data_IF_389784064068
#
_entry.id   IF_389784064068
#
_cell.length_a   1.000
_cell.length_b   1.000
_cell.length_c   1.000
_cell.angle_alpha   90.00
_cell.angle_beta   90.00
_cell.angle_gamma   90.00
#
_symmetry.space_group_name_H-M   'P 1'
#
loop_
_entity.id
_entity.type
_entity.pdbx_description
1 polymer ?
#
# COMPACT_ATOMS: atom_id res chain seq x y z
N UNK A 1 1.40 -25.08 1.74
CA UNK A 1 2.15 -24.14 2.90
C UNK A 1 1.40 -22.68 2.24
N UNK A 2 0.89 -21.88 3.09
CA UNK A 2 0.96 -20.78 3.07
C UNK A 2 2.09 -19.72 3.88
N UNK A 3 2.09 -18.47 2.83
CA UNK A 3 3.69 -17.77 3.07
C UNK A 3 3.29 -17.22 4.58
N UNK A 4 3.98 -16.84 5.61
CA UNK A 4 3.80 -16.18 6.40
C UNK A 4 4.03 -14.28 6.63
N UNK A 5 4.43 -13.90 5.06
CA UNK A 5 4.10 -12.88 4.71
C UNK A 5 3.42 -12.32 3.42
N UNK A 6 2.68 -13.00 3.57
CA UNK A 6 1.08 -12.61 2.99
C UNK A 6 -0.22 -12.85 3.58
N UNK A 7 -1.00 -11.51 3.58
CA UNK A 7 -2.38 -11.89 4.56
C UNK A 7 -3.41 -11.51 3.61
N UNK A 8 -4.76 -12.15 4.26
CA UNK A 8 -6.23 -11.79 3.07
C UNK A 8 -6.38 -10.11 3.40
N UNK A 9 -7.21 -9.88 2.74
CA UNK A 9 -7.66 -8.24 2.90
C UNK A 9 -8.99 -7.86 4.27
N UNK A 10 -9.02 -9.55 4.72
CA UNK A 10 -10.06 -9.86 6.08
C UNK A 10 -9.09 -9.80 7.01
N UNK A 11 -7.97 -10.59 6.88
CA UNK A 11 -7.05 -10.14 8.43
C UNK A 11 -7.06 -8.73 8.98
N UNK A 12 -6.30 -8.07 7.34
CA UNK A 12 -5.66 -7.17 7.62
C UNK A 12 -7.02 -5.74 7.84
N UNK A 13 -8.18 -5.80 7.89
CA UNK A 13 -9.81 -5.10 7.96
C UNK A 13 -9.81 -5.45 9.41
N UNK A 14 -9.41 -6.48 10.33
CA UNK A 14 -9.81 -6.71 11.74
C UNK A 14 -8.51 -5.86 12.22
N UNK A 15 -7.26 -4.92 11.71
CA UNK A 15 -5.81 -4.74 12.33
C UNK A 15 -5.72 -3.87 12.18
N UNK A 16 -7.05 -2.78 11.16
CA UNK A 16 -6.39 -1.69 10.65
C UNK A 16 -5.90 -0.47 12.20
N UNK A 17 -6.01 -0.97 13.01
CA UNK A 17 -5.92 -0.12 14.23
C UNK A 17 -4.86 -0.63 15.55
N UNK A 18 -4.16 -1.71 14.76
CA UNK A 18 -3.34 -2.06 15.71
C UNK A 18 -1.96 -1.25 15.68
N UNK A 19 -1.36 -1.47 16.47
CA UNK A 19 -0.33 -0.28 16.65
C UNK A 19 0.89 -0.61 16.71
N UNK A 20 1.28 -1.65 15.89
CA UNK A 20 2.21 -2.66 15.27
C UNK A 20 2.58 -3.07 13.99
N UNK A 21 1.31 -2.20 12.96
CA UNK A 21 1.00 -2.28 12.00
C UNK A 21 1.00 -0.98 11.48
N UNK A 22 2.17 -1.25 10.02
CA UNK A 22 2.25 0.40 9.43
C UNK A 22 1.68 0.15 7.84
N UNK A 23 0.58 0.59 7.46
CA UNK A 23 0.11 -0.10 6.00
C UNK A 23 0.93 0.71 4.82
N UNK A 24 1.78 0.69 4.02
CA UNK A 24 2.49 1.16 3.17
C UNK A 24 1.81 0.69 1.53
N UNK A 25 1.74 2.35 1.14
CA UNK A 25 1.19 1.75 -0.72
C UNK A 25 2.53 2.03 -1.48
N UNK A 26 3.40 0.94 -2.11
CA UNK A 26 4.60 1.03 -2.59
C UNK A 26 3.41 1.03 -4.16
N UNK A 27 2.26 1.41 -4.72
CA UNK A 27 2.12 1.31 -6.08
C UNK A 27 3.29 2.02 -6.76
N UNK A 28 3.73 1.53 -7.76
CA UNK A 28 4.54 2.04 -9.13
C UNK A 28 4.44 1.37 -10.31
N UNK A 29 4.20 2.16 -11.44
CA UNK A 29 3.40 2.33 -12.39
C UNK A 29 4.78 2.56 -13.82
N UNK A 30 5.04 1.67 -14.76
CA UNK A 30 6.35 2.10 -15.82
C UNK A 30 5.29 3.24 -16.45
N UNK A 31 6.42 3.83 -17.20
CA UNK A 31 6.16 4.87 -18.04
C UNK A 31 5.48 4.78 -18.94
N UNK A 32 5.12 3.98 -20.16
CA UNK A 32 4.41 4.08 -20.53
C UNK A 32 2.49 3.75 -20.37
N UNK A 33 2.26 3.53 -18.88
CA UNK A 33 1.46 3.19 -18.37
C UNK A 33 0.52 4.09 -18.39
N UNK A 34 0.72 5.53 -18.21
CA UNK A 34 0.39 6.67 -18.07
C UNK A 34 -0.27 7.00 -16.65
N UNK A 35 -0.06 6.51 -15.67
CA UNK A 35 -0.78 6.29 -14.56
C UNK A 35 0.04 6.84 -13.53
N UNK A 36 -0.36 7.51 -12.58
CA UNK A 36 -0.15 8.62 -11.44
C UNK A 36 -0.56 7.39 -10.01
N UNK A 37 0.38 6.97 -9.85
CA UNK A 37 0.21 6.30 -8.37
C UNK A 37 0.07 7.28 -7.03
N UNK A 38 0.62 8.38 -6.94
CA UNK A 38 0.37 9.01 -5.97
C UNK A 38 -1.13 10.05 -6.25
N UNK A 39 -1.69 10.59 -7.69
CA UNK A 39 -3.07 10.30 -7.48
C UNK A 39 -4.19 9.78 -7.24
N UNK A 40 -3.89 8.50 -7.46
CA UNK A 40 -5.17 6.97 -7.28
C UNK A 40 -4.45 6.58 -5.66
N UNK A 41 -3.49 7.23 -5.20
CA UNK A 41 -3.21 6.45 -3.51
C UNK A 41 -4.30 7.93 -2.99
N UNK A 42 -4.53 8.90 -3.50
CA UNK A 42 -5.08 10.23 -2.97
C UNK A 42 -6.50 10.02 -3.13
N UNK A 43 -6.56 9.41 -4.20
CA UNK A 43 -8.03 9.21 -4.54
C UNK A 43 -9.10 8.08 -3.59
N UNK A 44 -7.70 6.76 -3.74
CA UNK A 44 -8.69 6.66 -2.78
C UNK A 44 -7.45 5.42 -2.23
N UNK A 45 -7.64 5.01 -0.89
CA UNK A 45 -6.39 4.01 0.32
C UNK A 45 -7.33 3.22 1.03
N UNK A 46 -6.29 2.28 1.40
CA UNK A 46 -6.29 1.40 2.87
C UNK A 46 -6.68 2.67 3.69
N UNK A 47 -7.36 2.69 4.86
CA UNK A 47 -7.14 3.77 6.25
C UNK A 47 -5.38 3.96 6.36
N UNK A 48 -4.80 4.83 7.13
CA UNK A 48 -3.92 4.96 8.01
C UNK A 48 -2.60 4.76 6.86
N UNK A 49 -2.89 4.37 5.64
CA UNK A 49 -1.45 4.02 4.61
C UNK A 49 -0.48 4.86 4.74
N UNK A 50 0.49 5.17 4.71
CA UNK A 50 1.43 5.88 3.71
C UNK A 50 1.46 5.74 2.38
N UNK A 51 1.99 7.11 1.63
CA UNK A 51 2.10 6.80 0.19
C UNK A 51 4.12 6.21 0.28
N UNK A 52 4.68 5.52 -0.13
CA UNK A 52 6.11 5.09 -0.28
C UNK A 52 6.56 5.30 -1.91
N UNK A 53 6.76 6.38 -2.15
CA UNK A 53 7.64 6.90 -3.45
C UNK A 53 9.22 6.13 -3.49
N UNK A 54 8.67 5.47 -4.23
CA UNK A 54 9.95 4.75 -4.29
C UNK A 54 11.39 5.42 -5.48
N UNK A 55 10.50 6.57 -6.43
CA UNK A 55 11.66 6.78 -7.03
C UNK A 55 12.77 8.08 -5.98
N UNK A 56 11.55 8.53 -4.94
CA UNK A 56 11.71 9.99 -4.50
C UNK A 56 13.21 8.89 -2.89
N UNK A 57 13.04 7.87 -2.67
CA UNK A 57 13.88 6.97 -2.00
C UNK A 57 14.88 6.14 -2.57
N UNK A 58 15.26 5.68 -3.90
CA UNK A 58 16.38 5.09 -4.13
C UNK A 58 17.38 5.71 -4.69
#
# INVERSE_FOLDING_TARGET
MQSPYVVSTQWLAERLDAPDIAIVDASWHLPAAKRDARAEFAAARIPGAQFFDIDDIS
#
